data_IF_215059325501
#
_entry.id   IF_215059325501
#
_cell.length_a   1.000
_cell.length_b   1.000
_cell.length_c   1.000
_cell.angle_alpha   90.00
_cell.angle_beta   90.00
_cell.angle_gamma   90.00
#
_symmetry.space_group_name_H-M   'P 1'
#
loop_
_entity.id
_entity.type
_entity.pdbx_description
1 polymer ?
#
# COMPACT_ATOMS: atom_id res chain seq x y z
N UNK A 1 27.67 -16.92 15.18
CA UNK A 1 27.49 -15.86 14.19
C UNK A 1 26.04 -15.91 13.94
N UNK A 2 25.26 -14.99 14.09
CA UNK A 2 23.95 -14.76 14.05
C UNK A 2 23.54 -15.00 12.54
N UNK A 3 22.49 -16.28 11.92
CA UNK A 3 21.72 -15.85 11.20
C UNK A 3 21.35 -14.64 10.64
N UNK A 4 21.52 -13.74 9.26
CA UNK A 4 21.17 -12.69 9.13
C UNK A 4 19.66 -13.06 8.04
N UNK A 5 18.31 -12.55 8.67
CA UNK A 5 17.66 -13.17 6.83
C UNK A 5 16.93 -11.51 7.21
N UNK A 6 16.66 -11.39 5.57
CA UNK A 6 15.96 -10.00 5.13
C UNK A 6 14.31 -10.41 5.96
N UNK A 7 13.80 -9.68 6.37
CA UNK A 7 11.89 -10.13 7.07
C UNK A 7 11.36 -9.70 5.45
N UNK A 8 12.18 -9.68 4.17
CA UNK A 8 11.63 -9.88 2.76
C UNK A 8 10.18 -9.49 2.44
N UNK A 9 9.40 -10.36 2.16
CA UNK A 9 7.90 -10.28 1.96
C UNK A 9 6.96 -9.52 2.99
N UNK A 10 7.36 -9.56 4.36
CA UNK A 10 6.80 -9.08 5.67
C UNK A 10 6.67 -8.12 6.16
N UNK A 11 7.60 -7.29 5.50
CA UNK A 11 7.86 -5.96 5.13
C UNK A 11 6.73 -5.03 5.66
N UNK A 12 6.63 -4.44 6.45
CA UNK A 12 4.64 -3.62 6.81
C UNK A 12 4.88 -2.90 5.83
N UNK A 13 5.81 -2.31 5.35
CA UNK A 13 5.96 -1.27 4.07
C UNK A 13 5.13 -1.70 2.88
N UNK A 14 5.79 -2.90 2.46
CA UNK A 14 5.16 -3.37 1.15
C UNK A 14 3.85 -4.09 1.22
N UNK A 15 3.66 -4.48 2.54
CA UNK A 15 2.12 -4.94 2.95
C UNK A 15 1.13 -3.46 2.84
N UNK A 16 1.77 -2.09 3.43
CA UNK A 16 0.83 -1.19 3.34
C UNK A 16 1.26 -0.62 2.13
N UNK A 17 2.37 -0.49 1.10
CA UNK A 17 2.34 -0.17 -0.09
C UNK A 17 1.48 -0.82 -0.90
N UNK A 18 1.14 -2.12 -0.76
CA UNK A 18 0.37 -3.21 -1.93
C UNK A 18 -1.49 -2.80 -1.63
N UNK A 19 -1.41 -2.38 -0.28
CA UNK A 19 -2.75 -2.29 0.19
C UNK A 19 -3.60 -0.80 -0.75
N UNK A 20 -2.68 0.29 -0.42
CA UNK A 20 -2.34 1.47 -1.29
C UNK A 20 -2.55 1.72 -2.28
N UNK A 21 -1.68 0.53 -3.28
CA UNK A 21 -1.13 0.66 -4.65
C UNK A 21 -2.77 -0.17 -5.12
N UNK A 22 -3.41 -1.46 -4.63
CA UNK A 22 -4.71 -2.28 -5.08
C UNK A 22 -5.70 -1.67 -5.10
N UNK A 23 -6.20 -0.65 -3.91
CA UNK A 23 -7.02 0.57 -3.82
C UNK A 23 -6.93 1.75 -4.35
N UNK A 24 -5.85 2.31 -4.50
CA UNK A 24 -5.71 3.31 -6.08
C UNK A 24 -5.80 3.29 -7.64
N UNK A 25 -5.39 1.63 -7.50
CA UNK A 25 -6.03 1.19 -8.77
C UNK A 25 -7.37 0.65 -8.62
N UNK A 26 -8.24 0.61 -8.05
CA UNK A 26 -9.64 0.00 -7.64
C UNK A 26 -10.11 2.03 -7.89
N UNK A 27 -9.77 2.56 -7.15
CA UNK A 27 -10.17 4.05 -7.78
C UNK A 27 -10.31 4.74 -9.26
N UNK A 28 -9.03 4.47 -9.68
CA UNK A 28 -9.16 4.75 -11.05
C UNK A 28 -9.91 4.35 -11.98
N UNK A 29 -10.08 2.82 -11.90
CA UNK A 29 -10.73 2.01 -12.21
C UNK A 29 -12.47 2.65 -12.35
N UNK A 30 -12.47 2.83 -11.00
CA UNK A 30 -14.11 3.62 -10.77
C UNK A 30 -14.42 5.03 -11.20
N UNK A 31 -13.28 5.87 -11.59
CA UNK A 31 -13.20 6.86 -12.16
C UNK A 31 -14.24 6.86 -13.47
N UNK A 32 -13.38 6.01 -14.25
CA UNK A 32 -13.39 6.16 -15.55
C UNK A 32 -14.90 4.96 -16.25
N UNK A 33 -15.19 4.18 -15.08
CA UNK A 33 -15.80 2.72 -15.38
C UNK A 33 -17.00 2.86 -14.68
N UNK A 34 -17.02 3.67 -13.40
CA UNK A 34 -18.16 3.22 -12.45
C UNK A 34 -18.95 4.76 -12.08
N UNK A 35 -20.14 4.55 -12.47
CA UNK A 35 -21.08 6.04 -12.10
C UNK A 35 -20.84 6.06 -10.36
N UNK A 36 -20.37 7.18 -10.22
CA UNK A 36 -19.95 8.03 -8.80
C UNK A 36 -21.09 8.25 -7.79
N UNK A 37 -22.60 8.03 -8.49
CA UNK A 37 -23.28 8.21 -7.58
C UNK A 37 -24.04 9.67 -7.51
N UNK A 38 -25.06 9.58 -6.47
CA UNK A 38 -25.67 10.90 -5.99
C UNK A 38 -24.93 10.99 -4.20
N UNK A 39 -24.47 12.55 -3.86
CA UNK A 39 -24.39 12.60 -2.89
C UNK A 39 -25.80 13.14 -2.06
N UNK A 40 -25.62 11.89 -0.66
CA UNK A 40 -27.04 11.77 0.12
C UNK A 40 -27.06 13.25 1.02
N UNK A 41 -26.34 14.31 1.15
CA UNK A 41 -26.27 15.33 1.38
C UNK A 41 -26.99 16.47 0.92
N UNK A 42 -26.85 16.58 -0.30
CA UNK A 42 -26.80 17.83 -1.68
C UNK A 42 -27.77 17.28 -2.26
N UNK A 43 -27.91 15.83 -2.54
CA UNK A 43 -29.20 15.56 -3.46
C UNK A 43 -28.71 15.50 -4.72
N UNK A 44 -27.19 15.73 -4.86
CA UNK A 44 -26.18 16.04 -6.52
C UNK A 44 -25.10 14.94 -6.59
N UNK A 45 -25.27 14.68 -8.07
CA UNK A 45 -24.23 14.23 -8.65
C UNK A 45 -23.26 13.97 -8.13
N UNK A 46 -22.31 13.10 -7.65
CA UNK A 46 -21.22 13.54 -7.64
C UNK A 46 -20.06 13.50 -8.34
N UNK A 47 -18.96 13.84 -8.39
CA UNK A 47 -17.96 14.22 -9.41
C UNK A 47 -17.07 12.86 -9.62
N UNK A 48 -17.04 12.10 -10.38
CA UNK A 48 -15.80 11.07 -10.48
C UNK A 48 -14.75 10.85 -10.29
N UNK A 49 -14.01 12.98 -10.49
CA UNK A 49 -12.86 13.34 -10.61
C UNK A 49 -12.57 13.22 -8.89
N UNK A 50 -13.26 12.85 -8.28
CA UNK A 50 -12.72 12.75 -6.73
C UNK A 50 -11.93 11.72 -6.33
N UNK A 51 -12.80 10.09 -7.34
CA UNK A 51 -12.05 8.73 -7.37
C UNK A 51 -10.72 9.30 -8.20
N UNK A 52 -10.59 10.22 -9.05
CA UNK A 52 -9.56 10.12 -10.02
C UNK A 52 -8.60 10.72 -8.96
N UNK A 53 -8.31 11.77 -8.62
CA UNK A 53 -7.24 12.40 -7.30
C UNK A 53 -6.94 11.55 -6.53
N UNK A 54 -7.91 10.64 -5.47
CA UNK A 54 -7.36 10.02 -4.36
C UNK A 54 -6.81 8.74 -4.82
N UNK A 55 -7.31 8.55 -6.03
CA UNK A 55 -6.50 6.92 -6.46
C UNK A 55 -4.90 7.46 -7.01
N UNK A 56 -5.32 8.54 -7.73
CA UNK A 56 -3.52 8.74 -8.00
C UNK A 56 -2.66 9.49 -6.51
N UNK A 57 -3.22 10.08 -6.06
CA UNK A 57 -2.55 10.33 -4.77
C UNK A 57 -2.26 9.15 -3.52
N UNK A 58 -3.22 7.67 -3.94
CA UNK A 58 -3.11 6.77 -3.34
C UNK A 58 -1.60 5.68 -3.89
N UNK A 59 -1.76 6.16 -5.37
CA UNK A 59 -0.64 5.12 -6.17
C UNK A 59 0.55 5.81 -6.16
N UNK A 60 1.02 7.35 -5.97
CA UNK A 60 2.44 7.98 -5.36
C UNK A 60 2.81 7.60 -3.72
N UNK A 61 1.89 7.41 -2.98
CA UNK A 61 2.05 7.23 -1.34
C UNK A 61 2.44 5.44 -1.88
N UNK A 62 1.91 4.71 -2.84
CA UNK A 62 2.56 3.23 -2.72
C UNK A 62 3.69 2.86 -3.37
N UNK A 63 3.94 3.62 -4.61
CA UNK A 63 5.33 3.60 -5.23
C UNK A 63 6.02 4.31 -3.83
N UNK A 64 5.79 5.17 -3.13
CA UNK A 64 7.09 5.69 -2.18
C UNK A 64 7.25 4.86 -1.16
N UNK A 65 6.04 3.79 -0.79
CA UNK A 65 6.43 3.17 0.26
C UNK A 65 7.23 1.97 -0.34
N UNK A 66 6.95 1.42 -1.34
CA UNK A 66 7.61 0.36 -1.78
C UNK A 66 8.86 0.88 -2.53
N UNK A 67 9.31 1.90 -3.17
CA UNK A 67 10.63 2.42 -3.48
C UNK A 67 11.23 2.48 -2.08
N UNK A 68 10.95 3.38 -1.22
CA UNK A 68 11.60 2.97 0.36
C UNK A 68 11.89 1.70 1.00
N UNK A 69 11.18 0.94 0.67
CA UNK A 69 11.23 -0.85 1.15
C UNK A 69 12.20 -1.33 0.14
N UNK A 70 12.28 -1.60 -0.99
CA UNK A 70 13.88 -1.20 -2.18
C UNK A 70 14.99 -0.95 -1.48
N UNK A 71 14.94 0.65 -1.24
CA UNK A 71 15.90 1.13 -0.55
C UNK A 71 16.51 1.00 0.75
N UNK A 72 15.57 0.60 1.04
CA UNK A 72 16.31 0.42 2.80
C UNK A 72 15.63 -1.27 3.36
N UNK A 73 15.91 -1.96 2.85
CA UNK A 73 15.07 -3.50 3.06
C UNK A 73 15.36 -3.61 5.14
N UNK A 74 14.77 -4.38 5.58
CA UNK A 74 14.87 -5.00 7.39
C UNK A 74 15.38 -6.01 7.37
N UNK A 75 16.83 -6.50 7.93
CA UNK A 75 17.13 -7.29 8.20
C UNK A 75 17.24 -7.57 9.68
N UNK A 76 16.73 -8.68 9.55
CA UNK A 76 16.23 -9.31 11.42
C UNK A 76 17.27 -10.78 11.67
N UNK A 77 18.07 -10.69 12.56
CA UNK A 77 19.00 -11.49 12.85
C UNK A 77 18.31 -12.34 14.17
N UNK A 78 18.20 -13.57 13.56
CA UNK A 78 17.50 -14.82 14.29
C UNK A 78 18.69 -14.85 15.87
N UNK A 79 18.07 -14.84 16.84
CA UNK A 79 18.95 -15.09 18.21
C UNK A 79 19.35 -16.87 17.82
N UNK A 80 20.39 -17.15 18.14
CA UNK A 80 21.60 -18.53 18.50
C UNK A 80 20.09 -19.42 19.37
N UNK A 81 20.09 -20.72 18.81
CA UNK A 81 19.00 -21.28 19.31
C UNK A 81 19.86 -21.86 20.61
N UNK A 82 20.11 -21.45 21.84
CA UNK A 82 20.39 -21.77 22.94
C UNK A 82 20.17 -23.15 23.11
N UNK A 83 21.03 -24.37 22.54
CA UNK A 83 21.32 -25.59 22.93
C UNK A 83 21.79 -25.67 23.78
N UNK A 84 20.43 -25.94 24.96
CA UNK A 84 20.59 -26.08 26.44
C UNK A 84 21.02 -27.65 26.10
N UNK A 85 22.48 -28.21 26.64
CA UNK A 85 22.50 -29.52 26.74
C UNK A 85 22.13 -30.01 27.92
#
# INVERSE_FOLDING_TARGET
MARQHTAGAFDIRNIIGALLGLYGIILLVAAFFVDPGIDVSTGQPKDSSYNLYCGIALLLIAAAFIAWSLLKPVVVDQPDTVTEK
#
